data_IF_636262554204
#
_entry.id   IF_636262554204
#
_cell.length_a   1.000
_cell.length_b   1.000
_cell.length_c   1.000
_cell.angle_alpha   90.00
_cell.angle_beta   90.00
_cell.angle_gamma   90.00
#
_symmetry.space_group_name_H-M   'P 1'
#
loop_
_entity.id
_entity.type
_entity.pdbx_description
1 polymer ?
#
# COMPACT_ATOMS: atom_id res chain seq x y z
N UNK A 1 3.50 -0.61 -16.86
CA UNK A 1 3.41 1.27 -16.79
C UNK A 1 4.94 1.18 -16.20
N UNK A 2 5.57 2.45 -16.56
CA UNK A 2 6.38 2.32 -16.00
C UNK A 2 6.70 2.60 -14.64
N UNK A 3 7.25 2.61 -13.84
CA UNK A 3 7.34 3.64 -12.54
C UNK A 3 7.43 4.91 -12.65
N UNK A 4 8.10 5.58 -13.07
CA UNK A 4 8.11 6.96 -13.63
C UNK A 4 6.65 7.86 -13.94
N UNK A 5 6.41 6.86 -15.02
CA UNK A 5 4.76 7.50 -15.22
C UNK A 5 3.91 7.00 -14.73
N UNK A 6 3.69 5.68 -13.49
CA UNK A 6 2.76 5.74 -12.73
C UNK A 6 3.12 7.17 -11.47
N UNK A 7 4.22 7.50 -11.32
CA UNK A 7 4.35 8.71 -10.17
C UNK A 7 3.70 9.88 -10.65
N UNK A 8 3.95 10.29 -12.20
CA UNK A 8 3.70 11.41 -13.03
C UNK A 8 1.95 11.42 -12.83
N UNK A 9 1.16 10.36 -13.08
CA UNK A 9 -0.08 10.23 -12.99
C UNK A 9 -0.60 10.41 -11.77
N UNK A 10 0.22 9.85 -10.38
CA UNK A 10 -0.24 10.02 -9.24
C UNK A 10 -0.23 11.95 -8.63
N UNK A 11 1.06 11.99 -9.46
CA UNK A 11 1.34 13.65 -8.80
C UNK A 11 0.09 14.43 -9.95
N UNK A 12 -0.50 14.26 -11.20
CA UNK A 12 -1.38 14.93 -11.70
C UNK A 12 -2.31 14.62 -11.45
N UNK A 13 -3.03 13.60 -10.79
CA UNK A 13 -4.51 13.27 -10.19
C UNK A 13 -4.30 14.08 -9.16
N UNK A 14 -3.20 13.99 -8.15
CA UNK A 14 -3.57 14.91 -6.87
C UNK A 14 -3.52 16.44 -6.72
N UNK A 15 -2.64 16.81 -7.61
CA UNK A 15 -2.29 18.49 -8.86
C UNK A 15 -4.27 18.89 -8.24
N UNK A 16 -4.82 17.65 -9.28
CA UNK A 16 -6.30 18.11 -10.07
C UNK A 16 -7.38 17.97 -8.80
N UNK A 17 -7.35 16.98 -7.81
CA UNK A 17 -7.91 16.68 -6.41
C UNK A 17 -7.68 18.47 -5.56
N UNK A 18 -6.29 18.68 -5.32
CA UNK A 18 -6.09 19.75 -4.60
C UNK A 18 -6.52 21.03 -5.29
N UNK A 19 -6.95 21.02 -6.63
CA UNK A 19 -7.16 22.67 -7.25
C UNK A 19 -9.22 22.20 -7.53
N UNK A 20 -9.47 21.29 -7.26
CA UNK A 20 -10.98 20.69 -7.03
C UNK A 20 -11.05 21.20 -5.65
N UNK A 21 -10.93 20.70 -4.35
CA UNK A 21 -10.65 20.73 -3.07
C UNK A 21 -10.98 22.90 -3.03
N UNK A 22 -9.53 23.82 -3.36
CA UNK A 22 -9.77 24.90 -3.62
C UNK A 22 -10.81 25.65 -4.33
N UNK A 23 -11.52 25.18 -5.28
CA UNK A 23 -12.66 25.55 -6.25
C UNK A 23 -13.83 24.85 -5.03
N UNK A 24 -13.90 23.75 -4.35
CA UNK A 24 -15.28 23.66 -3.47
C UNK A 24 -15.27 24.56 -2.69
N UNK A 25 -13.76 24.90 -2.02
CA UNK A 25 -13.97 26.03 -1.28
C UNK A 25 -14.28 27.52 -1.51
N UNK A 26 -14.30 28.11 -2.52
CA UNK A 26 -15.09 29.46 -3.39
C UNK A 26 -16.37 29.75 -3.14
N UNK A 27 -17.20 28.15 -3.31
CA UNK A 27 -18.41 27.68 -3.29
C UNK A 27 -18.92 27.83 -1.93
N UNK A 28 -17.98 28.19 -0.67
CA UNK A 28 -18.63 27.80 0.68
C UNK A 28 -18.24 26.51 1.15
N UNK A 29 -18.21 25.41 0.37
CA UNK A 29 -18.26 23.97 0.74
C UNK A 29 -17.18 23.43 1.75
N UNK A 30 -17.27 23.36 2.51
CA UNK A 30 -15.85 23.29 3.62
C UNK A 30 -16.16 21.69 4.11
N UNK A 31 -14.97 20.99 4.34
CA UNK A 31 -15.25 19.80 4.92
C UNK A 31 -14.06 19.82 6.27
N UNK A 32 -15.13 19.86 7.31
CA UNK A 32 -14.50 20.08 8.74
C UNK A 32 -13.44 18.85 9.09
N UNK A 33 -13.72 17.67 8.95
CA UNK A 33 -12.88 16.45 8.78
C UNK A 33 -11.45 16.66 7.77
N UNK A 34 -11.38 17.82 6.44
CA UNK A 34 -9.89 17.83 6.12
C UNK A 34 -9.27 18.77 6.58
N UNK A 35 -8.67 18.45 7.90
CA UNK A 35 -7.93 19.19 8.69
C UNK A 35 -6.59 18.58 8.68
N UNK A 36 -5.99 19.41 9.39
CA UNK A 36 -4.12 18.74 9.17
C UNK A 36 -3.66 17.18 9.96
N UNK A 37 -4.66 17.15 11.02
CA UNK A 37 -4.99 15.72 12.00
C UNK A 37 -5.26 14.92 10.96
N UNK A 38 -6.30 14.89 10.19
CA UNK A 38 -6.34 13.88 9.35
C UNK A 38 -5.37 13.62 8.18
N UNK A 39 -5.26 14.79 7.89
CA UNK A 39 -3.73 14.47 6.67
C UNK A 39 -3.08 13.80 6.96
N UNK A 40 -2.33 14.32 8.40
CA UNK A 40 -1.27 13.66 8.65
C UNK A 40 -1.30 12.26 9.23
N UNK A 41 -2.83 12.05 9.97
CA UNK A 41 -3.41 10.52 10.07
C UNK A 41 -2.98 9.51 8.99
N UNK A 42 -3.88 10.57 7.80
CA UNK A 42 -4.12 9.26 6.30
C UNK A 42 -2.15 9.16 6.05
N UNK A 43 -1.03 10.41 6.38
CA UNK A 43 0.02 10.19 5.51
C UNK A 43 0.95 9.06 6.78
N UNK A 44 0.15 9.02 7.89
CA UNK A 44 1.17 8.26 8.75
C UNK A 44 0.37 6.25 8.07
N UNK A 45 -0.51 6.45 8.23
CA UNK A 45 -1.44 5.16 7.38
C UNK A 45 -0.82 5.05 6.57
N UNK A 46 -0.88 5.65 5.51
CA UNK A 46 -0.14 5.15 4.17
C UNK A 46 1.25 4.62 4.35
N UNK A 47 2.19 5.01 5.28
CA UNK A 47 3.97 4.79 5.09
C UNK A 47 3.57 3.73 5.79
N UNK A 48 3.14 3.20 6.75
CA UNK A 48 3.01 2.62 7.46
C UNK A 48 2.39 0.68 6.68
N UNK A 49 1.59 1.22 5.46
CA UNK A 49 1.35 0.27 5.14
C UNK A 49 1.97 -0.64 4.13
N UNK A 50 2.85 0.39 3.81
CA UNK A 50 3.99 -0.17 3.30
C UNK A 50 4.84 -1.41 3.78
N UNK A 51 5.19 -1.27 5.23
CA UNK A 51 6.27 -2.43 5.81
C UNK A 51 5.37 -3.73 6.08
N UNK A 52 3.59 -3.46 6.63
CA UNK A 52 2.67 -4.09 6.57
C UNK A 52 2.29 -5.13 5.60
N UNK A 53 2.32 -4.36 4.04
CA UNK A 53 1.90 -4.76 2.68
C UNK A 53 3.41 -6.03 2.34
N UNK A 54 4.56 -5.40 2.84
CA UNK A 54 5.57 -6.75 2.51
C UNK A 54 5.59 -7.75 3.47
N UNK A 55 5.42 -7.50 4.81
CA UNK A 55 5.02 -8.67 5.89
C UNK A 55 4.00 -9.54 5.50
N UNK A 56 2.73 -8.95 5.05
CA UNK A 56 1.68 -9.70 4.33
C UNK A 56 2.13 -11.14 3.36
N UNK A 57 3.19 -9.87 2.72
CA UNK A 57 3.62 -10.67 1.20
C UNK A 57 4.78 -11.92 1.65
N UNK A 58 5.75 -11.83 2.50
CA UNK A 58 6.24 -12.81 2.94
C UNK A 58 5.57 -13.91 3.78
N UNK A 59 4.42 -13.59 4.69
CA UNK A 59 3.78 -14.48 5.22
C UNK A 59 2.90 -15.61 4.05
N UNK A 60 2.12 -14.92 2.95
CA UNK A 60 1.57 -15.59 2.47
C UNK A 60 2.49 -16.31 1.31
N UNK A 61 3.80 -15.88 0.81
CA UNK A 61 4.85 -17.16 0.19
C UNK A 61 5.31 -18.07 0.53
N UNK A 62 5.88 -17.74 2.19
CA UNK A 62 6.12 -18.85 3.15
C UNK A 62 5.40 -19.68 4.20
N UNK A 63 3.75 -19.05 3.90
CA UNK A 63 3.34 -20.42 4.26
C UNK A 63 2.69 -21.32 3.33
N UNK A 64 3.22 -22.52 3.95
CA UNK A 64 3.15 -24.10 3.41
C UNK A 64 1.43 -24.21 3.20
N UNK A 65 1.06 -23.05 3.71
CA UNK A 65 -0.67 -24.09 3.39
C UNK A 65 -1.41 -23.31 1.84
N UNK A 66 -0.46 -21.83 1.69
CA UNK A 66 -0.85 -21.25 0.64
C UNK A 66 -0.10 -21.50 -0.90
N UNK A 67 1.70 -21.79 -0.66
CA UNK A 67 2.22 -21.50 -1.65
C UNK A 67 2.51 -23.44 -2.19
N UNK A 68 2.37 -23.49 -2.91
CA UNK A 68 2.64 -25.39 -3.91
C UNK A 68 4.22 -25.45 -3.65
N UNK A 69 4.96 -23.79 -3.96
CA UNK A 69 6.60 -23.99 -3.78
C UNK A 69 6.91 -24.55 -2.30
N UNK A 70 6.59 -23.26 -1.29
CA UNK A 70 6.78 -23.83 0.21
C UNK A 70 6.64 -25.39 0.74
N UNK A 71 5.34 -26.12 0.08
CA UNK A 71 4.99 -27.35 0.54
C UNK A 71 6.15 -28.30 -0.48
N UNK A 72 6.80 -28.23 -1.36
CA UNK A 72 7.19 -29.26 -2.04
C UNK A 72 9.12 -28.47 -1.14
N UNK A 73 9.34 -27.33 -0.66
CA UNK A 73 10.37 -26.98 -0.37
C UNK A 73 11.08 -28.27 1.34
N UNK A 74 9.61 -28.24 1.88
CA UNK A 74 9.46 -28.69 3.26
C UNK A 74 9.66 -30.41 3.23
N UNK A 75 8.94 -30.46 1.85
CA UNK A 75 9.43 -32.10 1.97
C UNK A 75 10.39 -32.37 1.13
N UNK A 76 11.11 -31.88 0.85
CA UNK A 76 12.62 -31.76 0.00
C UNK A 76 13.14 -31.84 1.36
N UNK A 77 13.12 -30.91 2.74
CA UNK A 77 13.62 -30.67 3.40
C UNK A 77 13.69 -31.67 4.47
N UNK A 78 12.66 -32.25 4.56
CA UNK A 78 12.04 -33.18 5.27
C UNK A 78 12.92 -34.68 4.30
N UNK A 79 12.79 -35.00 3.42
CA UNK A 79 13.61 -36.13 2.65
C UNK A 79 14.99 -36.08 2.81
N UNK A 80 15.38 -35.51 2.71
CA UNK A 80 17.14 -34.99 2.75
C UNK A 80 17.67 -34.67 4.50
N UNK A 81 16.64 -34.47 5.37
CA UNK A 81 17.04 -34.74 6.95
C UNK A 81 17.49 -33.37 7.41
N UNK A 82 16.88 -32.74 6.56
CA UNK A 82 17.29 -31.18 7.12
C UNK A 82 16.35 -30.18 8.29
N UNK A 83 15.16 -30.89 8.50
CA UNK A 83 13.95 -30.32 9.00
C UNK A 83 13.01 -31.53 9.37
#
# INVERSE_FOLDING_TARGET
MDADKLKQFVALFGGWLSALLLYLGTLNVKFEWFDQNSITALETFLMASIPFAIALYGVYKNSYRLSKKAKMQEETLKKNGLK
#
